data_IF_071535112300
#
_entry.id   IF_071535112300
#
_cell.length_a   1.000
_cell.length_b   1.000
_cell.length_c   1.000
_cell.angle_alpha   90.00
_cell.angle_beta   90.00
_cell.angle_gamma   90.00
#
_symmetry.space_group_name_H-M   'P 1'
#
loop_
_entity.id
_entity.type
_entity.pdbx_description
1 polymer ?
#
# COMPACT_ATOMS: atom_id res chain seq x y z
N UNK A 1 46.80 7.20 27.38
CA UNK A 1 46.60 6.10 27.21
C UNK A 1 44.88 5.78 28.01
N UNK A 2 43.80 6.61 27.21
CA UNK A 2 42.65 6.37 27.70
C UNK A 2 41.68 6.28 25.86
N UNK A 3 41.19 5.04 25.65
CA UNK A 3 40.65 4.50 24.45
C UNK A 3 39.30 5.26 24.48
N UNK A 4 38.87 5.86 23.79
CA UNK A 4 37.82 6.57 23.26
C UNK A 4 37.94 5.65 22.17
N UNK A 5 36.59 4.83 22.79
CA UNK A 5 35.65 3.94 21.38
C UNK A 5 34.91 5.18 20.84
N UNK A 6 35.22 4.80 19.47
CA UNK A 6 34.79 5.25 18.22
C UNK A 6 33.49 4.74 18.09
N UNK A 7 32.42 5.02 18.93
CA UNK A 7 30.63 4.79 18.13
C UNK A 7 30.77 5.35 16.65
N UNK A 8 30.81 4.96 15.57
CA UNK A 8 30.71 5.87 14.62
C UNK A 8 29.37 5.66 14.41
N UNK A 9 28.75 6.90 14.57
CA UNK A 9 27.25 6.31 14.38
C UNK A 9 27.02 6.57 12.98
N UNK A 10 26.72 5.20 12.71
CA UNK A 10 26.64 5.05 11.14
C UNK A 10 24.97 5.26 11.02
N UNK A 11 24.95 5.95 9.91
CA UNK A 11 24.14 6.60 9.39
C UNK A 11 22.84 5.51 9.45
N UNK A 12 21.30 4.64 9.04
CA UNK A 12 20.93 3.96 8.99
C UNK A 12 21.00 3.73 7.40
N UNK A 13 20.69 2.42 7.41
CA UNK A 13 21.19 2.47 5.39
C UNK A 13 19.67 2.85 4.81
N UNK A 14 20.22 3.34 3.27
CA UNK A 14 18.85 4.19 2.83
C UNK A 14 18.75 3.56 1.98
N UNK A 15 17.02 3.50 1.46
CA UNK A 15 16.58 3.00 0.62
C UNK A 15 15.72 3.55 -0.43
N UNK A 16 15.67 2.69 -1.63
CA UNK A 16 15.50 3.90 -3.15
C UNK A 16 13.86 3.23 -2.82
N UNK A 17 13.20 3.80 -2.96
CA UNK A 17 11.49 3.82 -3.86
C UNK A 17 11.57 4.51 -5.39
N UNK A 18 11.19 3.70 -6.19
CA UNK A 18 11.13 3.94 -7.86
C UNK A 18 9.95 3.71 -8.08
N UNK A 19 9.10 4.90 -8.82
CA UNK A 19 7.90 5.01 -8.55
C UNK A 19 7.75 5.17 -10.30
N UNK A 20 6.80 3.96 -10.71
CA UNK A 20 6.36 3.71 -12.32
C UNK A 20 4.83 5.01 -12.51
N UNK A 21 5.27 5.45 -13.16
CA UNK A 21 4.02 6.87 -13.01
C UNK A 21 4.70 8.22 -12.09
N UNK A 22 5.75 8.38 -12.41
CA UNK A 22 6.55 8.59 -10.93
C UNK A 22 5.66 10.45 -11.31
N UNK A 23 5.51 10.88 -12.10
CA UNK A 23 5.09 12.35 -12.51
C UNK A 23 3.23 12.51 -12.31
N UNK A 24 3.10 11.63 -12.03
CA UNK A 24 1.57 11.11 -11.62
C UNK A 24 1.10 11.97 -10.73
N UNK A 25 -0.08 12.41 -10.08
CA UNK A 25 -0.69 12.86 -9.12
C UNK A 25 -0.36 12.35 -7.46
N UNK A 26 -0.59 10.80 -7.67
CA UNK A 26 -0.17 9.93 -6.14
C UNK A 26 1.24 10.28 -6.01
N UNK A 27 2.21 9.75 -7.02
CA UNK A 27 3.50 9.55 -6.75
C UNK A 27 4.30 11.61 -6.47
N UNK A 28 4.00 12.40 -7.34
CA UNK A 28 4.01 13.90 -6.98
C UNK A 28 3.75 14.41 -5.41
N UNK A 29 2.32 13.80 -5.23
CA UNK A 29 2.17 14.15 -3.60
C UNK A 29 2.94 12.90 -2.27
N UNK A 30 3.03 11.68 -2.87
CA UNK A 30 4.17 10.86 -1.86
C UNK A 30 5.76 11.50 -1.55
N UNK A 31 6.52 12.20 -2.96
CA UNK A 31 7.38 12.23 -2.96
C UNK A 31 7.50 13.91 -2.12
N UNK A 32 6.52 14.61 -2.39
CA UNK A 32 6.42 15.88 -1.64
C UNK A 32 6.09 15.85 0.03
N UNK A 33 4.72 14.82 -0.05
CA UNK A 33 4.59 14.34 1.62
C UNK A 33 5.92 14.02 2.28
N UNK A 34 6.92 13.06 1.42
CA UNK A 34 7.93 12.35 2.00
C UNK A 34 8.72 13.45 3.06
N UNK A 35 9.18 14.34 2.07
CA UNK A 35 9.89 15.34 2.03
C UNK A 35 9.67 16.44 2.75
N UNK A 36 8.31 16.60 3.27
CA UNK A 36 7.35 18.02 4.43
C UNK A 36 7.67 17.16 5.65
N UNK A 37 7.08 15.59 5.49
CA UNK A 37 7.29 14.70 6.68
C UNK A 37 8.61 14.72 7.67
N UNK A 38 9.89 14.39 6.11
CA UNK A 38 11.47 14.13 7.18
C UNK A 38 11.59 16.39 7.95
N UNK A 39 11.32 16.84 6.82
CA UNK A 39 11.87 18.48 7.09
C UNK A 39 10.67 18.48 8.72
N UNK A 40 9.86 17.39 9.16
CA UNK A 40 8.89 18.08 10.47
C UNK A 40 7.66 19.29 9.98
N UNK A 41 7.75 19.85 8.50
CA UNK A 41 6.71 20.50 8.20
C UNK A 41 5.23 20.14 8.60
N UNK A 42 4.71 19.23 8.80
CA UNK A 42 3.70 18.89 8.79
C UNK A 42 3.71 16.69 9.86
N UNK A 43 2.37 16.92 10.82
CA UNK A 43 2.05 15.51 11.03
C UNK A 43 2.23 14.41 9.86
N UNK A 44 2.48 13.01 10.55
CA UNK A 44 2.54 11.82 9.39
C UNK A 44 0.79 11.52 9.41
N UNK A 45 -0.36 12.59 9.16
CA UNK A 45 -1.58 11.78 9.14
C UNK A 45 -1.95 11.03 8.00
N UNK A 46 -2.58 10.02 8.60
CA UNK A 46 -2.86 9.08 6.57
C UNK A 46 -2.39 7.84 6.93
N UNK A 47 -0.53 8.03 7.37
CA UNK A 47 0.24 6.87 7.85
C UNK A 47 0.29 6.23 8.56
N UNK A 48 -0.40 4.51 8.45
CA UNK A 48 -0.38 3.82 8.91
C UNK A 48 0.68 3.57 10.09
N UNK A 49 1.70 3.39 9.47
CA UNK A 49 3.34 2.93 9.69
C UNK A 49 3.40 3.81 10.74
N UNK A 50 3.65 5.20 11.04
CA UNK A 50 3.86 6.15 11.83
C UNK A 50 2.98 5.96 13.40
N UNK A 51 2.33 4.77 13.06
CA UNK A 51 1.09 4.90 14.85
C UNK A 51 2.15 3.74 15.53
N UNK A 52 1.63 3.63 17.37
CA UNK A 52 1.99 2.81 18.21
C UNK A 52 2.50 1.60 17.74
N UNK A 53 1.46 0.82 16.91
CA UNK A 53 1.81 -0.58 17.05
C UNK A 53 3.21 -0.91 15.97
N UNK A 54 3.56 0.23 15.10
CA UNK A 54 4.53 0.05 14.45
C UNK A 54 6.35 0.61 14.78
N UNK A 55 5.69 1.33 15.94
CA UNK A 55 7.33 2.18 16.46
C UNK A 55 8.59 1.51 16.11
N UNK A 56 8.58 0.07 17.20
CA UNK A 56 9.40 -0.91 17.01
C UNK A 56 9.83 -1.81 15.83
N UNK A 57 8.89 -1.47 14.65
CA UNK A 57 8.89 -1.99 13.29
C UNK A 57 10.73 -1.88 13.05
N UNK A 58 11.15 -0.98 13.38
CA UNK A 58 12.45 -0.47 12.96
C UNK A 58 11.97 -0.48 11.11
N UNK A 59 11.41 0.57 10.74
CA UNK A 59 11.22 0.63 9.45
C UNK A 59 11.92 1.87 8.99
N UNK A 60 12.59 1.62 7.74
CA UNK A 60 13.39 2.71 7.04
C UNK A 60 12.68 4.14 7.34
N UNK A 61 13.60 5.39 8.30
CA UNK A 61 13.05 6.35 8.45
C UNK A 61 12.82 6.95 6.93
N UNK A 62 11.70 7.89 7.36
CA UNK A 62 11.10 8.68 6.06
C UNK A 62 12.46 9.72 5.20
N UNK A 63 13.20 9.98 6.07
CA UNK A 63 15.02 11.04 5.60
C UNK A 63 15.50 10.17 5.17
N UNK A 64 15.90 8.78 4.90
CA UNK A 64 16.43 8.00 4.66
C UNK A 64 16.11 7.22 3.10
N UNK A 65 14.60 7.62 2.49
CA UNK A 65 13.97 7.22 1.42
C UNK A 65 14.97 7.84 0.15
N UNK A 66 14.90 7.16 -0.76
CA UNK A 66 15.41 8.43 -1.94
C UNK A 66 14.64 7.31 -3.07
N UNK A 67 14.01 8.70 -4.02
CA UNK A 67 13.15 8.81 -4.85
C UNK A 67 13.99 8.88 -6.39
N UNK A 68 13.29 8.09 -7.14
CA UNK A 68 13.71 7.53 -8.44
C UNK A 68 12.32 7.12 -9.44
N UNK A 69 12.45 6.96 -10.67
CA UNK A 69 11.23 6.20 -11.48
C UNK A 69 11.73 6.27 -12.79
N UNK A 70 10.44 5.82 -13.46
CA UNK A 70 9.98 6.18 -14.77
C UNK A 70 8.50 6.92 -14.79
N UNK A 71 8.77 7.69 -15.84
CA UNK A 71 7.61 8.35 -16.36
C UNK A 71 7.16 8.79 -17.69
N UNK A 72 6.39 8.87 -18.90
CA UNK A 72 6.52 9.25 -20.12
C UNK A 72 6.13 11.02 -19.94
N UNK A 73 5.46 11.03 -19.37
CA UNK A 73 5.04 12.91 -19.40
C UNK A 73 6.48 13.81 -18.73
N UNK A 74 6.70 14.55 -19.32
CA UNK A 74 8.28 15.71 -19.25
C UNK A 74 7.97 16.60 -18.48
N UNK A 75 6.55 16.78 -17.52
CA UNK A 75 6.27 17.89 -16.79
C UNK A 75 6.90 17.48 -15.91
N UNK A 76 7.97 18.79 -15.23
CA UNK A 76 8.84 18.11 -13.89
C UNK A 76 8.41 18.14 -12.67
N UNK A 77 9.08 17.38 -11.84
CA UNK A 77 7.80 17.64 -10.50
C UNK A 77 7.56 18.23 -9.45
N UNK A 78 8.47 19.58 -9.64
CA UNK A 78 8.13 20.80 -8.97
C UNK A 78 7.33 21.71 -9.36
N UNK A 79 7.31 21.46 -10.91
CA UNK A 79 5.89 22.13 -11.77
C UNK A 79 4.78 21.46 -11.47
N UNK A 80 4.89 20.00 -11.44
CA UNK A 80 3.54 19.05 -11.38
C UNK A 80 3.35 19.76 -9.80
N UNK A 81 4.20 19.42 -8.61
CA UNK A 81 3.46 19.72 -7.47
C UNK A 81 2.93 21.18 -7.08
N UNK A 82 3.54 22.28 -7.71
CA UNK A 82 2.68 23.40 -7.74
C UNK A 82 1.71 23.23 -8.40
N UNK A 83 1.16 23.04 -9.88
CA UNK A 83 -0.15 22.36 -10.53
C UNK A 83 -1.15 21.51 -9.28
N UNK A 84 -0.53 20.60 -8.34
CA UNK A 84 -1.11 20.31 -7.27
C UNK A 84 -1.58 21.13 -5.96
N UNK A 85 -0.92 21.48 -5.75
CA UNK A 85 -1.03 23.01 -4.84
C UNK A 85 -2.14 23.44 -5.26
N UNK A 86 -2.13 24.28 -6.50
CA UNK A 86 -3.04 25.50 -7.11
C UNK A 86 -4.48 24.30 -6.89
N UNK A 87 -4.98 22.90 -7.01
CA UNK A 87 -5.58 22.34 -7.39
C UNK A 87 -6.32 21.77 -5.72
N UNK A 88 -5.40 22.30 -4.91
CA UNK A 88 -5.67 21.67 -3.25
C UNK A 88 -5.76 20.53 -2.96
N UNK A 89 -4.57 19.77 -3.63
CA UNK A 89 -4.51 18.37 -3.31
C UNK A 89 -3.27 18.38 -2.13
N UNK A 90 -2.60 19.69 -2.24
CA UNK A 90 -1.19 19.74 -1.56
C UNK A 90 -1.10 21.20 -1.05
N UNK A 91 -0.73 21.09 0.32
CA UNK A 91 -0.99 22.41 1.11
C UNK A 91 -0.01 23.81 0.27
N UNK A 92 -0.79 24.61 0.44
CA UNK A 92 -0.15 25.65 -0.71
C UNK A 92 0.86 25.94 -0.20
N UNK A 93 2.43 26.57 -0.85
CA UNK A 93 3.65 27.09 -0.34
C UNK A 93 4.63 25.81 -0.07
N UNK A 94 3.87 24.51 0.13
CA UNK A 94 4.57 23.53 0.61
C UNK A 94 5.61 23.33 -0.97
N UNK A 95 5.20 22.94 -1.94
CA UNK A 95 6.40 22.77 -3.20
C UNK A 95 7.37 23.90 -2.92
N UNK A 96 7.05 24.46 -2.86
CA UNK A 96 8.37 26.15 -2.41
C UNK A 96 9.39 25.27 -1.70
N UNK A 97 8.26 25.32 -0.54
CA UNK A 97 9.91 24.70 0.72
C UNK A 97 10.14 23.21 0.37
N UNK A 98 9.98 22.24 -0.14
CA UNK A 98 10.55 20.90 -0.13
C UNK A 98 10.96 20.70 -1.82
N UNK A 99 11.09 22.21 -2.37
CA UNK A 99 12.21 22.30 -3.94
C UNK A 99 13.09 21.62 -4.24
N UNK A 100 14.09 21.81 -3.39
CA UNK A 100 15.32 20.60 -3.39
C UNK A 100 15.15 19.22 -3.61
N UNK A 101 14.30 18.91 -2.95
CA UNK A 101 13.56 17.24 -2.85
C UNK A 101 13.10 17.05 -3.53
N UNK A 102 12.41 17.92 -4.18
CA UNK A 102 11.44 17.94 -5.85
C UNK A 102 12.09 17.41 -6.68
N UNK A 103 13.78 18.23 -6.84
CA UNK A 103 14.13 18.92 -7.67
C UNK A 103 15.77 17.23 -7.96
N UNK A 104 15.96 17.22 -6.57
CA UNK A 104 16.39 15.81 -6.82
C UNK A 104 16.01 14.35 -6.95
N UNK A 105 14.65 14.07 -6.48
CA UNK A 105 13.71 13.10 -6.71
C UNK A 105 13.82 13.44 -8.89
N UNK A 106 13.24 14.27 -8.83
CA UNK A 106 13.28 14.55 -10.55
C UNK A 106 14.50 14.78 -11.45
N UNK A 107 15.69 14.60 -11.10
CA UNK A 107 17.01 14.24 -11.29
C UNK A 107 17.28 12.73 -11.88
N UNK A 108 16.67 12.00 -10.99
CA UNK A 108 16.42 10.22 -10.94
C UNK A 108 15.56 9.76 -11.56
N UNK A 109 14.58 10.82 -12.53
CA UNK A 109 13.74 9.85 -13.32
C UNK A 109 14.41 9.71 -14.58
N UNK A 110 14.00 8.62 -15.31
CA UNK A 110 13.94 8.01 -16.35
C UNK A 110 12.99 8.11 -17.69
N UNK A 111 13.00 8.07 -18.36
CA UNK A 111 11.78 8.31 -19.54
C UNK A 111 11.20 7.07 -19.97
N UNK A 112 9.58 6.82 -19.54
CA UNK A 112 9.44 5.81 -19.64
C UNK A 112 9.38 5.07 -21.13
N UNK A 113 8.65 4.01 -21.54
CA UNK A 113 8.16 3.81 -22.72
C UNK A 113 6.29 3.85 -22.70
N UNK A 114 6.18 4.71 -24.57
CA UNK A 114 4.78 4.47 -24.35
C UNK A 114 3.85 2.94 -24.42
N UNK A 115 3.02 3.07 -24.20
CA UNK A 115 2.49 1.23 -24.31
C UNK A 115 1.92 0.94 -25.48
N UNK A 116 2.07 1.76 -27.25
CA UNK A 116 1.68 1.71 -28.47
C UNK A 116 3.51 2.00 -28.51
N UNK A 117 4.23 1.30 -29.38
CA UNK A 117 5.59 0.89 -29.97
C UNK A 117 6.22 0.19 -30.65
N UNK A 118 7.59 0.13 -31.02
CA UNK A 118 7.94 -1.20 -31.67
C UNK A 118 8.63 -2.41 -30.75
N UNK A 119 8.15 -2.00 -29.39
CA UNK A 119 8.51 -2.96 -28.32
C UNK A 119 7.18 -4.36 -27.82
N UNK A 120 6.03 -3.41 -29.04
CA UNK A 120 4.99 -4.06 -29.14
C UNK A 120 4.76 -5.18 -30.01
N UNK A 121 5.62 -4.96 -31.01
CA UNK A 121 5.84 -5.72 -32.51
C UNK A 121 6.89 -6.91 -32.82
N UNK A 122 8.01 -6.50 -31.58
CA UNK A 122 9.23 -7.71 -31.50
C UNK A 122 10.04 -7.87 -30.29
N UNK A 123 9.66 -9.23 -30.16
CA UNK A 123 10.21 -9.63 -28.81
C UNK A 123 11.86 -9.25 -28.81
N UNK A 124 12.84 -8.80 -29.85
CA UNK A 124 13.75 -8.66 -29.10
C UNK A 124 13.68 -7.32 -28.36
N UNK A 125 12.84 -6.18 -29.25
CA UNK A 125 13.00 -5.15 -28.55
C UNK A 125 12.18 -5.31 -27.61
N UNK A 126 11.07 -6.19 -27.17
CA UNK A 126 10.83 -6.46 -25.57
C UNK A 126 11.64 -6.85 -24.49
N UNK A 127 12.91 -7.40 -24.98
CA UNK A 127 13.63 -7.85 -24.10
C UNK A 127 14.71 -6.88 -23.81
N UNK A 128 15.15 -5.71 -24.66
CA UNK A 128 16.05 -4.72 -24.65
C UNK A 128 15.71 -3.84 -23.91
N UNK A 129 14.21 -3.62 -24.01
CA UNK A 129 13.47 -3.05 -23.11
C UNK A 129 13.10 -3.06 -21.46
N UNK A 130 13.09 -4.30 -21.05
CA UNK A 130 13.74 -4.95 -19.81
C UNK A 130 14.28 -4.70 -19.24
N UNK A 131 15.38 -5.21 -19.90
CA UNK A 131 17.22 -5.23 -19.96
C UNK A 131 17.40 -3.61 -19.56
N UNK A 132 17.09 -2.84 -20.04
CA UNK A 132 16.91 -1.32 -20.25
C UNK A 132 16.57 -0.45 -18.62
N UNK A 133 15.24 -0.80 -18.21
CA UNK A 133 14.48 -0.76 -17.35
C UNK A 133 15.51 -1.59 -16.03
N UNK A 134 15.49 -2.74 -15.88
CA UNK A 134 16.77 -3.69 -14.33
C UNK A 134 17.80 -2.47 -15.05
N UNK A 135 18.50 -1.82 -15.76
CA UNK A 135 19.74 -1.30 -15.85
C UNK A 135 19.70 -0.03 -14.85
N UNK A 136 18.63 0.53 -15.49
CA UNK A 136 18.03 1.82 -14.52
C UNK A 136 17.89 2.00 -13.01
N UNK A 137 17.47 0.43 -12.87
CA UNK A 137 17.07 0.22 -11.39
C UNK A 137 18.70 -0.31 -10.52
N UNK A 138 18.91 -0.77 -11.50
CA UNK A 138 20.54 -1.25 -10.91
C UNK A 138 21.56 0.02 -10.42
N UNK A 139 21.62 0.89 -11.67
CA UNK A 139 21.96 1.55 -11.83
C UNK A 139 22.09 2.76 -10.59
N UNK A 140 20.48 3.00 -10.51
CA UNK A 140 19.96 3.75 -9.47
C UNK A 140 20.35 3.41 -8.05
N UNK A 141 20.01 2.69 -7.56
CA UNK A 141 20.68 1.56 -6.58
C UNK A 141 22.09 1.95 -6.27
N UNK A 142 22.82 1.61 -7.07
CA UNK A 142 24.53 1.58 -6.70
C UNK A 142 24.91 3.36 -6.73
N UNK A 143 24.24 4.38 -7.51
CA UNK A 143 24.25 5.68 -7.82
C UNK A 143 23.98 6.39 -6.45
N UNK A 144 23.53 5.95 -6.08
CA UNK A 144 22.49 6.44 -4.42
C UNK A 144 23.33 5.65 -2.98
N UNK A 145 24.27 4.82 -3.67
CA UNK A 145 24.47 3.62 -2.20
C UNK A 145 23.07 3.03 -1.66
N UNK A 146 22.21 2.50 -1.97
CA UNK A 146 21.23 2.26 -1.56
C UNK A 146 21.41 0.80 -1.08
N UNK A 147 20.44 0.69 0.01
CA UNK A 147 20.94 -0.69 0.69
C UNK A 147 19.91 -1.77 -0.27
N UNK A 148 18.81 -1.06 -0.79
CA UNK A 148 18.02 -2.06 -1.78
C UNK A 148 16.79 -0.79 -1.87
N UNK A 149 16.42 -1.17 -3.04
CA UNK A 149 14.99 0.01 -4.00
C UNK A 149 14.03 -1.17 -4.06
N UNK A 150 12.88 -0.53 -3.58
CA UNK A 150 11.44 -1.05 -3.54
C UNK A 150 10.58 -0.64 -5.01
N UNK A 151 10.21 -0.85 -5.92
CA UNK A 151 9.87 -0.74 -7.08
C UNK A 151 8.17 -0.70 -6.61
N UNK A 152 7.25 0.54 -7.43
CA UNK A 152 6.34 0.62 -6.78
C UNK A 152 5.26 1.37 -8.21
N UNK A 153 4.19 0.84 -8.81
CA UNK A 153 3.63 0.71 -9.60
C UNK A 153 2.79 1.74 -9.22
N UNK A 154 2.58 3.23 -9.56
CA UNK A 154 1.03 4.56 -9.44
C UNK A 154 0.87 4.87 -10.56
N UNK A 155 1.38 3.42 -11.62
CA UNK A 155 0.67 4.06 -12.99
C UNK A 155 -0.55 4.38 -13.42
N UNK A 156 -1.33 4.84 -14.94
CA UNK A 156 -2.32 4.78 -15.21
C UNK A 156 -2.51 3.10 -15.50
N UNK A 157 -4.02 3.14 -15.18
CA UNK A 157 -4.76 1.58 -15.27
C UNK A 157 -4.50 1.25 -16.23
N UNK A 158 -4.16 0.20 -16.49
CA UNK A 158 -3.78 -0.75 -17.85
C UNK A 158 -5.53 -1.41 -18.25
N UNK A 159 -5.79 -1.61 -19.66
CA UNK A 159 -6.99 -2.88 -19.40
C UNK A 159 -6.15 -3.98 -19.36
N UNK A 160 -7.35 -5.16 -18.75
CA UNK A 160 -7.01 -6.40 -18.67
C UNK A 160 -6.02 -7.24 -19.60
N UNK A 161 -5.44 -7.80 -19.01
CA UNK A 161 -5.04 -8.72 -19.84
C UNK A 161 -5.65 -9.22 -20.72
N UNK A 162 -5.63 -10.44 -22.00
CA UNK A 162 -6.55 -11.07 -22.55
C UNK A 162 -6.42 -12.69 -21.95
N UNK A 163 -7.59 -13.31 -21.77
CA UNK A 163 -7.79 -14.16 -21.10
C UNK A 163 -6.94 -15.71 -21.90
N UNK A 164 -6.31 -16.31 -20.65
CA UNK A 164 -5.60 -17.70 -21.39
C UNK A 164 -6.28 -18.42 -22.39
N UNK A 165 -6.13 -18.38 -23.68
CA UNK A 165 -6.56 -18.97 -24.61
C UNK A 165 -8.03 -18.43 -25.15
N UNK A 166 -8.29 -17.31 -25.57
CA UNK A 166 -9.45 -16.19 -26.17
C UNK A 166 -9.01 -15.43 -27.67
N UNK A 167 -7.13 -15.82 -27.35
CA UNK A 167 -6.43 -14.91 -28.21
C UNK A 167 -5.89 -16.01 -29.79
N UNK A 168 -6.69 -15.71 -30.42
CA UNK A 168 -6.13 -16.65 -31.72
C UNK A 168 -5.16 -16.49 -31.99
N UNK A 169 -4.03 -17.64 -32.09
CA UNK A 169 -2.74 -17.57 -32.47
C UNK A 169 -1.61 -16.16 -31.57
N UNK A 170 -0.89 -16.85 -30.77
CA UNK A 170 0.95 -16.58 -30.77
C UNK A 170 0.97 -17.15 -29.23
N UNK A 171 1.64 -17.52 -29.43
CA UNK A 171 2.91 -17.58 -27.81
C UNK A 171 3.75 -16.27 -27.63
N UNK A 172 3.40 -15.31 -28.16
CA UNK A 172 3.62 -14.14 -28.62
C UNK A 172 2.86 -12.58 -28.24
N UNK A 173 1.88 -12.76 -27.57
CA UNK A 173 1.15 -11.26 -26.86
C UNK A 173 2.16 -10.70 -25.96
N UNK A 174 2.72 -9.24 -26.20
CA UNK A 174 3.71 -8.65 -25.69
C UNK A 174 3.20 -8.63 -24.10
N UNK A 175 3.95 -8.50 -23.41
CA UNK A 175 3.54 -8.12 -21.69
C UNK A 175 2.95 -6.29 -21.65
N UNK A 176 2.01 -5.99 -20.87
CA UNK A 176 1.94 -4.38 -21.04
C UNK A 176 3.09 -4.18 -20.34
N UNK A 177 2.79 -2.62 -20.35
CA UNK A 177 4.13 -1.61 -20.12
C UNK A 177 3.96 -1.84 -17.92
N UNK A 178 2.81 -2.45 -17.68
CA UNK A 178 3.42 -2.95 -15.87
C UNK A 178 3.67 -3.87 -16.22
N UNK A 179 4.09 -5.00 -16.34
CA UNK A 179 3.96 -6.76 -16.49
C UNK A 179 5.79 -6.37 -16.63
N UNK A 180 6.05 -5.36 -17.52
CA UNK A 180 7.68 -5.11 -18.74
C UNK A 180 8.52 -4.29 -17.29
N UNK A 181 8.04 -3.61 -16.75
CA UNK A 181 8.49 -2.67 -15.32
C UNK A 181 8.46 -4.02 -14.06
N UNK A 182 7.26 -5.11 -14.11
CA UNK A 182 7.75 -5.98 -13.05
C UNK A 182 8.36 -6.88 -13.40
N UNK A 183 8.36 -7.03 -14.72
CA UNK A 183 9.63 -8.20 -15.11
C UNK A 183 11.30 -7.69 -15.07
N UNK A 184 11.61 -6.21 -14.86
CA UNK A 184 12.79 -5.79 -15.09
C UNK A 184 12.83 -5.41 -13.21
N UNK A 185 11.98 -5.25 -12.54
CA UNK A 185 11.82 -5.54 -10.95
C UNK A 185 12.47 -6.39 -10.61
N UNK A 186 12.28 -7.72 -11.18
CA UNK A 186 12.51 -9.16 -10.86
C UNK A 186 14.02 -9.59 -11.17
N UNK A 187 14.12 -9.01 -12.40
CA UNK A 187 15.29 -8.95 -12.82
C UNK A 187 16.90 -8.58 -12.33
N UNK A 188 16.10 -7.20 -11.28
CA UNK A 188 17.04 -6.44 -10.67
C UNK A 188 16.95 -6.92 -9.21
N UNK A 189 16.45 -7.55 -9.05
CA UNK A 189 16.50 -8.52 -7.02
C UNK A 189 15.51 -7.39 -6.54
N UNK A 190 14.82 -6.43 -7.75
CA UNK A 190 14.03 -5.53 -6.24
C UNK A 190 12.90 -5.62 -6.22
N UNK A 191 12.46 -5.63 -4.35
CA UNK A 191 11.20 -5.50 -4.15
C UNK A 191 10.19 -4.92 -4.63
N UNK A 192 8.92 -5.62 -5.18
CA UNK A 192 8.14 -4.94 -6.24
C UNK A 192 6.34 -4.72 -5.50
N UNK A 193 5.77 -3.57 -5.40
CA UNK A 193 4.60 -3.49 -5.15
C UNK A 193 3.57 -3.05 -6.53
N UNK A 194 2.63 -3.41 -6.72
CA UNK A 194 1.65 -3.03 -7.69
C UNK A 194 0.48 -2.21 -6.91
N UNK A 195 0.61 -0.55 -7.23
CA UNK A 195 -0.48 -0.17 -6.66
C UNK A 195 -1.92 0.13 -7.45
N UNK A 196 -2.48 -0.59 -8.60
CA UNK A 196 -3.11 -0.42 -9.46
C UNK A 196 -3.95 -2.16 -9.69
N UNK A 197 -4.89 -1.52 -10.30
CA UNK A 197 -5.40 -2.40 -11.18
C UNK A 197 -4.53 -3.23 -12.21
N UNK A 198 -3.73 -2.92 -13.08
CA UNK A 198 -2.52 -3.52 -13.99
C UNK A 198 -2.13 -4.36 -14.15
N UNK A 199 -1.51 -5.28 -14.80
CA UNK A 199 -1.60 -6.91 -15.01
C UNK A 199 -0.11 -6.25 -13.83
N UNK A 200 0.49 -6.43 -13.95
CA UNK A 200 1.88 -6.40 -13.67
C UNK A 200 2.59 -7.48 -13.15
N UNK A 201 2.85 -7.66 -11.85
CA UNK A 201 3.50 -9.11 -11.80
C UNK A 201 2.74 -10.65 -11.83
N UNK A 202 1.50 -9.85 -11.97
CA UNK A 202 0.20 -11.11 -12.23
C UNK A 202 0.04 -11.74 -13.49
N UNK A 203 0.66 -10.62 -14.64
CA UNK A 203 0.70 -11.35 -15.62
C UNK A 203 0.83 -12.85 -15.79
N UNK A 204 0.13 -14.09 -16.76
CA UNK A 204 0.95 -15.06 -16.90
C UNK A 204 2.03 -15.17 -16.97
N UNK A 205 2.22 -14.56 -18.31
CA UNK A 205 3.66 -14.64 -18.75
C UNK A 205 4.71 -14.99 -17.50
N UNK A 206 5.13 -13.89 -16.42
CA UNK A 206 5.00 -14.05 -15.14
C UNK A 206 5.17 -14.59 -14.09
N UNK A 207 4.16 -15.56 -14.10
CA UNK A 207 4.30 -16.78 -12.59
C UNK A 207 5.16 -17.15 -12.73
N UNK A 208 5.74 -18.07 -13.54
CA UNK A 208 7.05 -18.59 -13.19
C UNK A 208 8.19 -17.93 -12.50
N UNK A 209 8.76 -16.84 -13.04
CA UNK A 209 9.68 -15.92 -12.49
C UNK A 209 9.26 -15.38 -11.27
N UNK A 210 7.69 -14.83 -11.05
CA UNK A 210 7.45 -14.90 -9.67
C UNK A 210 7.26 -15.74 -8.62
N UNK A 211 7.34 -16.63 -9.07
CA UNK A 211 7.52 -18.24 -7.91
C UNK A 211 9.37 -18.62 -7.85
N UNK A 212 9.90 -18.38 -8.45
CA UNK A 212 11.40 -18.26 -8.59
C UNK A 212 12.69 -17.15 -7.58
N UNK A 213 11.42 -16.17 -7.91
CA UNK A 213 11.89 -14.93 -7.16
C UNK A 213 12.38 -14.43 -6.09
N UNK A 214 13.31 -14.18 -5.30
CA UNK A 214 13.79 -14.07 -4.24
C UNK A 214 13.60 -13.02 -3.58
N UNK A 215 12.39 -11.95 -4.07
CA UNK A 215 12.24 -10.65 -3.49
C UNK A 215 10.66 -10.77 -3.11
N UNK A 216 10.26 -9.86 -2.16
CA UNK A 216 9.22 -9.97 -1.60
C UNK A 216 8.12 -8.91 -2.86
N UNK A 217 7.06 -9.27 -2.49
CA UNK A 217 6.08 -8.48 -3.66
C UNK A 217 4.55 -8.13 -2.62
N UNK A 218 3.63 -7.29 -3.02
CA UNK A 218 2.85 -6.80 -2.86
C UNK A 218 1.63 -6.29 -3.79
N UNK A 219 0.29 -6.48 -3.87
CA UNK A 219 -0.94 -6.17 -4.75
C UNK A 219 -2.28 -6.88 -4.70
N UNK A 220 -3.08 -6.43 -5.29
CA UNK A 220 -2.92 -5.27 -6.41
C UNK A 220 -4.24 -4.31 -6.27
N UNK A 221 -3.76 -3.10 -6.64
CA UNK A 221 -4.93 -2.16 -6.31
C UNK A 221 -5.21 -1.33 -5.50
N UNK A 222 -4.88 0.44 -4.80
CA UNK A 222 -4.89 0.45 -3.91
C UNK A 222 -6.28 1.14 -3.16
N UNK A 223 -6.39 0.84 -1.78
CA UNK A 223 -7.68 0.93 -1.21
C UNK A 223 -7.87 1.96 -0.29
N UNK A 224 -8.72 3.09 -1.27
CA UNK A 224 -8.49 4.54 -0.65
C UNK A 224 -9.86 5.02 -0.27
N UNK A 225 -11.01 5.05 -0.77
CA UNK A 225 -11.95 5.61 -0.80
C UNK A 225 -13.64 4.98 -0.66
N UNK A 226 -14.52 4.50 -1.98
CA UNK A 226 -15.59 4.07 -1.54
C UNK A 226 -15.21 2.52 -1.11
N UNK A 227 -14.12 1.43 -2.11
CA UNK A 227 -13.80 0.43 -1.48
C UNK A 227 -12.80 0.27 -0.29
N UNK A 228 -13.07 1.48 0.53
CA UNK A 228 -12.42 1.06 1.36
C UNK A 228 -13.92 0.77 2.78
N UNK A 229 -14.87 2.10 2.63
CA UNK A 229 -16.03 1.44 3.19
C UNK A 229 -16.86 0.78 2.54
N UNK A 230 -16.92 0.29 2.11
CA UNK A 230 -17.62 -1.53 1.57
C UNK A 230 -16.44 -2.58 2.00
N UNK A 231 -15.17 -2.81 2.32
CA UNK A 231 -14.84 -3.50 3.05
C UNK A 231 -14.95 -3.74 4.83
N UNK A 232 -15.27 -2.23 5.37
CA UNK A 232 -16.37 -2.08 6.55
C UNK A 232 -17.97 -2.69 6.97
N UNK A 233 -18.31 -2.28 6.23
CA UNK A 233 -19.61 -2.40 5.66
C UNK A 233 -20.30 -3.54 5.62
N UNK A 234 -19.59 -4.33 4.43
CA UNK A 234 -20.14 -5.56 3.92
C UNK A 234 -20.14 -6.74 5.16
N UNK A 235 -19.49 -7.22 5.63
CA UNK A 235 -18.72 -7.34 6.99
C UNK A 235 -19.76 -7.59 7.70
N UNK A 236 -20.26 -5.74 8.24
CA UNK A 236 -21.13 -5.70 9.27
C UNK A 236 -22.30 -6.37 9.26
N UNK A 237 -22.88 -5.90 7.69
CA UNK A 237 -24.10 -6.36 7.06
C UNK A 237 -24.14 -8.36 7.74
N UNK A 238 -23.11 -8.44 7.29
CA UNK A 238 -23.70 -10.32 7.12
C UNK A 238 -23.14 -10.75 8.55
N UNK A 239 -22.32 -10.06 9.55
CA UNK A 239 -22.14 -10.59 10.67
C UNK A 239 -23.34 -10.13 11.46
N UNK A 240 -24.03 -9.24 11.03
CA UNK A 240 -25.33 -8.84 11.79
C UNK A 240 -26.55 -9.78 11.25
N UNK A 241 -26.02 -10.84 10.45
CA UNK A 241 -26.78 -11.37 9.57
C UNK A 241 -28.52 -10.70 8.83
N UNK A 242 -28.10 -9.47 8.61
CA UNK A 242 -28.98 -9.02 7.37
C UNK A 242 -28.33 -8.87 5.62
N UNK A 243 -29.82 -9.36 5.27
CA UNK A 243 -30.13 -9.86 4.04
C UNK A 243 -29.70 -8.28 3.14
N UNK A 244 -28.04 -8.15 2.93
CA UNK A 244 -28.28 -7.57 1.44
C UNK A 244 -29.19 -7.64 0.25
N UNK A 245 -30.08 -6.87 -0.06
CA UNK A 245 -30.44 -7.57 -1.63
C UNK A 245 -29.96 -6.38 -2.84
N UNK A 246 -29.67 -5.25 -2.30
CA UNK A 246 -28.66 -4.95 -3.56
C UNK A 246 -27.84 -3.52 -2.87
N UNK A 247 -26.63 -3.70 -3.58
CA UNK A 247 -25.86 -2.44 -3.55
C UNK A 247 -25.08 -1.80 -4.79
N UNK A 248 -26.01 -0.81 -5.28
CA UNK A 248 -25.42 -0.15 -6.54
C UNK A 248 -24.71 1.09 -5.71
N UNK A 249 -23.94 1.70 -6.94
CA UNK A 249 -23.06 2.95 -6.88
C UNK A 249 -22.72 3.28 -7.83
N UNK A 250 -21.98 4.85 -7.94
CA UNK A 250 -21.36 5.82 -8.40
C UNK A 250 -19.99 6.22 -8.15
N UNK A 251 -19.70 6.71 -8.81
CA UNK A 251 -18.10 7.56 -8.71
C UNK A 251 -18.18 8.14 -9.81
N UNK A 252 -17.96 9.56 -9.42
CA UNK A 252 -17.38 10.97 -10.14
C UNK A 252 -16.34 11.02 -9.81
N UNK A 253 -15.45 10.88 -10.91
CA UNK A 253 -14.22 11.89 -11.03
C UNK A 253 -13.42 12.49 -12.03
N UNK A 254 -12.43 13.10 -11.72
CA UNK A 254 -11.64 13.70 -12.92
C UNK A 254 -10.14 13.27 -12.78
N UNK A 255 -9.55 14.55 -13.67
CA UNK A 255 -7.91 14.26 -13.69
C UNK A 255 -7.43 13.22 -14.27
N UNK A 256 -6.17 12.36 -13.78
CA UNK A 256 -5.54 11.66 -14.99
C UNK A 256 -6.40 10.24 -14.69
N UNK A 257 -6.97 9.90 -13.66
CA UNK A 257 -7.01 8.32 -13.13
C UNK A 257 -8.78 8.30 -13.89
N UNK A 258 -9.70 9.66 -13.76
CA UNK A 258 -10.95 10.01 -14.35
C UNK A 258 -10.50 9.54 -16.05
N UNK A 259 -9.60 10.65 -16.91
CA UNK A 259 -9.22 10.07 -18.03
C UNK A 259 -8.60 8.78 -18.41
N UNK A 260 -8.03 8.09 -17.61
CA UNK A 260 -7.88 7.02 -18.16
C UNK A 260 -9.33 5.85 -18.10
N UNK A 261 -10.08 6.12 -17.40
CA UNK A 261 -11.05 5.48 -16.84
C UNK A 261 -12.71 6.15 -18.24
N UNK A 262 -12.04 6.88 -19.21
CA UNK A 262 -12.93 6.88 -19.84
C UNK A 262 -12.98 5.44 -21.13
N UNK A 263 -11.89 5.10 -21.27
CA UNK A 263 -12.08 3.67 -21.50
C UNK A 263 -12.90 3.09 -20.81
N UNK A 264 -13.96 2.27 -21.85
CA UNK A 264 -14.56 1.34 -21.11
C UNK A 264 -14.31 -0.13 -20.07
N UNK A 265 -12.53 -0.62 -21.20
CA UNK A 265 -12.04 -1.66 -20.45
C UNK A 265 -11.48 -1.54 -19.41
N UNK A 266 -11.11 -0.37 -19.11
CA UNK A 266 -9.66 -0.29 -17.98
C UNK A 266 -11.13 0.32 -16.63
N UNK A 267 -12.30 1.21 -17.16
CA UNK A 267 -13.47 1.14 -15.88
C UNK A 267 -14.57 -0.29 -15.79
N UNK A 268 -14.52 -1.18 -16.91
CA UNK A 268 -14.88 -2.46 -16.29
C UNK A 268 -13.65 -3.49 -15.12
N UNK A 269 -12.50 -3.17 -15.49
CA UNK A 269 -11.87 -3.72 -14.73
C UNK A 269 -12.05 -3.65 -13.43
N UNK A 270 -11.81 -1.98 -13.45
CA UNK A 270 -11.78 -0.95 -11.59
C UNK A 270 -13.32 -1.65 -11.61
N UNK A 271 -14.28 -1.63 -11.75
CA UNK A 271 -15.58 -2.07 -11.36
C UNK A 271 -15.47 -3.61 -10.80
N UNK A 272 -15.13 -4.43 -11.83
CA UNK A 272 -14.98 -5.67 -11.29
C UNK A 272 -14.31 -5.89 -10.22
N UNK A 273 -12.75 -5.02 -9.68
CA UNK A 273 -12.39 -4.96 -8.76
C UNK A 273 -13.30 -5.00 -7.17
N UNK A 274 -14.28 -3.73 -7.36
CA UNK A 274 -15.19 -3.12 -6.77
C UNK A 274 -16.07 -3.81 -6.08
N UNK A 275 -16.30 -5.23 -7.52
CA UNK A 275 -17.19 -6.19 -6.79
C UNK A 275 -16.85 -7.11 -6.13
N UNK A 276 -15.80 -7.75 -6.83
CA UNK A 276 -15.29 -8.80 -6.14
C UNK A 276 -15.59 -8.69 -4.61
N UNK A 277 -14.80 -7.64 -3.94
CA UNK A 277 -14.90 -7.03 -2.81
C UNK A 277 -16.15 -7.02 -2.17
N UNK A 278 -17.20 -6.81 -2.68
CA UNK A 278 -18.79 -6.92 -1.79
C UNK A 278 -19.11 -8.46 -2.07
N UNK A 279 -18.29 -9.28 -3.30
CA UNK A 279 -18.73 -11.05 -3.57
C UNK A 279 -17.77 -11.56 -1.97
N UNK A 280 -16.97 -10.88 -1.81
CA UNK A 280 -15.83 -12.00 -1.36
C UNK A 280 -16.52 -11.52 0.57
N UNK A 281 -16.89 -10.36 0.85
CA UNK A 281 -17.40 -10.60 2.02
C UNK A 281 -18.48 -10.87 2.65
N UNK A 282 -20.01 -10.88 1.32
CA UNK A 282 -21.17 -11.22 2.17
C UNK A 282 -21.64 -12.71 1.27
N UNK A 283 -20.33 -13.53 0.79
CA UNK A 283 -20.47 -14.62 0.18
C UNK A 283 -21.18 -14.86 -1.16
N UNK A 284 -22.19 -13.76 -1.82
CA UNK A 284 -23.01 -13.91 -3.09
C UNK A 284 -22.71 -12.37 -2.89
N UNK A 285 -22.63 -12.00 -4.49
CA UNK A 285 -22.84 -10.35 -5.19
C UNK A 285 -24.05 -10.25 -5.09
N UNK A 286 -24.36 -9.08 -4.10
CA UNK A 286 -26.11 -8.47 -3.98
C UNK A 286 -26.23 -7.84 -5.74
N UNK A 287 -28.00 -7.89 -5.68
CA UNK A 287 -28.22 -6.90 -7.48
C UNK A 287 -27.26 -5.64 -7.30
N UNK A 288 -27.48 -4.95 -8.51
CA UNK A 288 -27.03 -3.40 -8.50
C UNK A 288 -25.48 -3.41 -9.27
N UNK A 289 -24.88 -2.14 -9.37
CA UNK A 289 -23.99 -2.11 -10.31
C UNK A 289 -23.43 -1.04 -9.58
N UNK A 290 -22.04 -0.66 -10.12
CA UNK A 290 -21.35 0.41 -10.11
C UNK A 290 -21.08 0.63 -11.21
N UNK A 291 -21.02 2.56 -11.16
CA UNK A 291 -20.84 3.02 -12.46
C UNK A 291 -19.25 4.14 -11.90
N UNK A 292 -18.73 4.60 -12.89
CA UNK A 292 -17.70 5.19 -13.12
C UNK A 292 -17.36 5.88 -14.27
N UNK A 293 -17.92 7.21 -13.63
CA UNK A 293 -18.19 8.53 -14.63
C UNK A 293 -16.78 9.58 -14.85
N UNK A 294 -16.04 9.90 -15.77
CA UNK A 294 -15.57 11.24 -15.81
C UNK A 294 -16.04 12.48 -16.27
N UNK A 295 -15.68 13.31 -14.88
CA UNK A 295 -16.20 14.30 -15.13
C UNK A 295 -14.62 15.52 -14.43
N UNK A 296 -14.22 15.57 -15.57
CA UNK A 296 -13.17 16.33 -16.15
C UNK A 296 -13.06 17.72 -14.58
N UNK A 297 -13.70 18.43 -14.82
CA UNK A 297 -13.82 19.63 -13.79
C UNK A 297 -13.71 19.37 -12.38
N UNK A 298 -14.02 17.95 -12.09
CA UNK A 298 -13.46 17.55 -10.25
C UNK A 298 -11.39 17.23 -10.20
N UNK A 299 -11.15 17.60 -11.33
CA UNK A 299 -9.53 16.97 -11.09
C UNK A 299 -9.23 15.90 -10.63
N UNK A 300 -8.54 16.37 -9.34
CA UNK A 300 -8.16 15.40 -8.31
C UNK A 300 -9.10 14.65 -7.05
N UNK A 301 -10.19 15.59 -7.66
CA UNK A 301 -11.66 14.96 -6.55
C UNK A 301 -12.25 13.93 -6.70
N UNK A 302 -12.60 13.51 -5.83
CA UNK A 302 -13.80 12.07 -6.25
C UNK A 302 -15.02 12.26 -5.08
N UNK A 303 -16.19 11.77 -6.01
CA UNK A 303 -17.34 12.07 -4.65
C UNK A 303 -18.05 10.24 -5.20
N UNK A 304 -18.32 9.47 -4.36
CA UNK A 304 -18.60 8.37 -4.01
C UNK A 304 -20.12 8.09 -3.69
N UNK A 305 -20.95 7.62 -4.16
CA UNK A 305 -22.62 7.53 -3.43
C UNK A 305 -22.42 5.85 -3.65
N UNK A 306 -23.06 5.25 -2.71
CA UNK A 306 -23.68 3.90 -2.31
C UNK A 306 -25.26 3.97 -2.13
N UNK A 307 -25.75 2.88 -2.62
CA UNK A 307 -27.42 2.88 -2.12
C UNK A 307 -27.43 1.10 -1.72
N UNK A 308 -27.21 1.13 -0.77
CA UNK A 308 -27.62 -0.53 0.12
C UNK A 308 -28.80 -0.87 0.68
N UNK A 309 -29.61 -1.48 -0.10
CA UNK A 309 -30.75 -2.19 0.01
C UNK A 309 -30.74 -3.71 1.03
N UNK A 310 -31.01 -3.60 2.33
CA UNK A 310 -31.48 -5.00 2.92
C UNK A 310 -32.29 -5.17 3.73
N UNK A 311 -32.50 -6.06 4.81
CA UNK A 311 -33.76 -6.98 4.95
C UNK A 311 -33.38 -7.19 6.58
N UNK A 312 -33.84 -6.65 7.42
CA UNK A 312 -33.70 -6.29 9.06
C UNK A 312 -34.98 -7.56 9.93
N UNK A 313 -34.85 -7.84 10.93
CA UNK A 313 -35.82 -8.69 11.11
C UNK A 313 -37.25 -8.21 10.86
N UNK A 314 -37.89 -9.97 10.69
CA UNK A 314 -39.24 -9.86 10.02
C UNK A 314 -39.46 -9.31 9.12
N UNK A 315 -38.26 -9.06 8.42
CA UNK A 315 -38.59 -8.76 6.43
C UNK A 315 -38.60 -7.65 6.87
N UNK A 316 -38.45 -6.72 7.54
CA UNK A 316 -38.27 -4.64 7.65
C UNK A 316 -37.26 -4.61 6.37
N UNK A 317 -37.95 -3.70 5.48
CA UNK A 317 -37.11 -3.49 4.64
C UNK A 317 -36.85 -2.39 4.92
N UNK A 318 -35.03 -2.05 4.48
CA UNK A 318 -33.94 -0.78 4.83
C UNK A 318 -33.37 -0.46 3.65
N UNK A 319 -32.90 0.64 4.09
CA UNK A 319 -31.93 1.24 3.21
C UNK A 319 -30.39 2.39 4.21
N UNK A 320 -29.58 2.29 3.67
CA UNK A 320 -28.52 2.62 3.90
C UNK A 320 -27.68 3.63 2.79
N UNK A 321 -27.66 5.07 2.90
CA UNK A 321 -26.80 5.32 1.84
C UNK A 321 -25.77 6.08 2.41
N UNK A 322 -24.54 6.18 1.80
CA UNK A 322 -23.32 6.92 2.26
C UNK A 322 -22.87 7.97 1.08
N UNK A 323 -21.72 8.91 1.19
CA UNK A 323 -21.10 9.70 0.45
C UNK A 323 -20.18 10.09 0.48
N UNK A 324 -19.00 9.88 0.16
CA UNK A 324 -17.77 9.49 0.54
C UNK A 324 -17.10 11.06 -0.89
N UNK A 325 -16.74 11.94 -0.13
CA UNK A 325 -16.16 12.94 -1.11
C UNK A 325 -14.82 13.43 -0.60
N UNK A 326 -13.28 12.84 -1.23
CA UNK A 326 -12.48 13.25 -0.74
C UNK A 326 -11.47 13.22 -2.28
N UNK A 327 -10.18 13.84 -1.68
CA UNK A 327 -8.77 13.85 -2.70
C UNK A 327 -8.39 12.34 -2.90
N UNK A 328 -8.54 11.67 -4.07
CA UNK A 328 -7.58 10.57 -4.29
C UNK A 328 -6.40 9.95 -4.16
N UNK A 329 -5.88 11.06 -4.83
CA UNK A 329 -3.98 11.41 -4.37
C UNK A 329 -3.58 11.71 -2.82
N UNK A 330 -4.19 12.59 -2.13
CA UNK A 330 -4.01 12.81 -0.52
C UNK A 330 -4.50 11.66 0.24
N UNK A 331 -5.28 10.43 -0.29
CA UNK A 331 -5.65 9.42 -0.06
C UNK A 331 -4.32 8.56 0.31
N UNK A 332 -3.58 8.28 -1.36
CA UNK A 332 -2.99 7.27 -1.89
C UNK A 332 -1.86 7.57 -1.24
N UNK A 333 -1.04 8.56 -1.48
CA UNK A 333 0.30 9.13 -0.77
C UNK A 333 0.48 8.40 0.31
N UNK A 334 0.02 8.71 1.18
CA UNK A 334 0.70 7.89 2.36
C UNK A 334 0.99 6.50 2.18
N UNK A 335 -0.22 5.83 1.92
CA UNK A 335 -0.31 4.44 1.49
C UNK A 335 0.93 3.69 0.72
N UNK A 336 1.22 4.71 -0.57
CA UNK A 336 2.87 4.46 -1.24
C UNK A 336 3.66 4.44 -0.42
N UNK A 337 4.14 5.45 0.52
CA UNK A 337 5.12 5.90 1.42
C UNK A 337 5.01 4.13 2.49
N UNK A 338 3.78 4.09 3.11
CA UNK A 338 3.61 2.95 4.47
C UNK A 338 4.32 1.63 3.33
N UNK A 339 3.98 1.32 2.05
CA UNK A 339 4.37 0.22 1.84
C UNK A 339 5.36 0.02 1.06
N UNK A 340 6.41 1.56 0.61
CA UNK A 340 7.94 1.18 0.58
C UNK A 340 8.60 1.06 1.75
N UNK A 341 7.83 1.41 2.86
CA UNK A 341 8.98 1.00 4.40
C UNK A 341 8.41 -0.24 4.45
N UNK A 342 7.68 -0.92 4.59
CA UNK A 342 7.05 -1.96 4.83
C UNK A 342 7.51 -3.82 3.82
N UNK A 343 7.71 -3.00 2.51
CA UNK A 343 8.01 -4.01 2.03
C UNK A 343 9.92 -4.06 1.64
N UNK A 344 10.34 -2.88 2.05
CA UNK A 344 12.02 -2.58 2.45
C UNK A 344 12.54 -3.57 3.61
N UNK A 345 11.27 -3.43 4.68
CA UNK A 345 11.67 -4.33 5.65
C UNK A 345 11.35 -5.50 5.55
N UNK A 346 10.18 -5.90 4.64
CA UNK A 346 9.93 -7.87 4.26
C UNK A 346 11.52 -8.26 4.09
N UNK A 347 12.18 -7.38 3.34
CA UNK A 347 13.07 -7.66 2.14
C UNK A 347 14.60 -7.92 2.82
N UNK A 348 15.05 -6.63 4.34
CA UNK A 348 15.91 -7.00 5.17
C UNK A 348 15.52 -8.17 5.82
N UNK A 349 14.33 -8.48 5.50
CA UNK A 349 14.28 -9.55 6.99
C UNK A 349 13.79 -11.21 6.54
N UNK A 350 14.23 -10.94 4.74
CA UNK A 350 14.84 -12.01 3.86
C UNK A 350 13.64 -12.73 3.32
N UNK A 351 12.35 -12.07 3.31
CA UNK A 351 10.57 -12.54 3.29
C UNK A 351 10.63 -12.36 1.45
N UNK A 352 10.24 -13.40 0.81
CA UNK A 352 10.27 -13.73 -0.47
C UNK A 352 8.75 -13.82 -0.85
N UNK A 353 7.96 -13.17 -2.00
CA UNK A 353 6.78 -14.04 -2.77
C UNK A 353 5.73 -13.01 -1.79
N UNK A 354 4.55 -13.14 -1.81
CA UNK A 354 3.92 -12.46 -1.91
C UNK A 354 3.77 -11.83 0.03
N UNK A 355 3.44 -10.75 0.35
CA UNK A 355 3.95 -10.42 1.81
C UNK A 355 2.78 -10.22 2.44
N UNK A 356 2.30 -11.12 3.36
CA UNK A 356 1.25 -10.86 4.41
C UNK A 356 0.93 -9.77 5.29
N UNK A 357 -0.53 -9.90 5.57
CA UNK A 357 -0.99 -8.58 6.65
C UNK A 357 -0.83 -7.19 5.35
N UNK A 358 -0.51 -7.57 4.33
CA UNK A 358 -0.55 -6.07 3.36
C UNK A 358 -2.02 -6.31 2.47
N UNK A 359 -2.09 -7.02 2.77
CA UNK A 359 -3.88 -6.99 1.82
C UNK A 359 -4.75 -5.71 2.74
N UNK A 360 -4.23 -5.13 3.63
CA UNK A 360 -4.75 -4.17 4.08
C UNK A 360 -5.06 -3.32 3.13
N UNK A 361 -3.64 -2.38 2.64
CA UNK A 361 -3.61 -1.81 1.82
C UNK A 361 -4.16 -1.79 0.42
N UNK A 362 -5.06 -3.14 0.25
CA UNK A 362 -5.13 -3.40 -1.36
C UNK A 362 -6.67 -3.81 -1.33
N UNK A 363 -7.32 -3.30 -2.95
CA UNK A 363 -8.24 -4.10 -3.41
C UNK A 363 -8.90 -5.22 -3.77
N UNK A 364 -8.03 -6.10 -4.27
CA UNK A 364 -7.64 -7.67 -4.63
C UNK A 364 -6.39 -7.89 -4.33
N UNK A 365 -6.50 -8.21 -3.03
CA UNK A 365 -5.22 -8.66 -2.37
C UNK A 365 -4.37 -10.27 -2.64
N UNK A 366 -2.98 -10.35 -2.88
CA UNK A 366 -2.28 -11.33 -2.52
C UNK A 366 -2.90 -12.60 -1.93
N UNK A 367 -3.06 -12.68 -0.77
CA UNK A 367 -4.12 -13.36 0.50
C UNK A 367 -4.05 -12.42 1.22
N UNK A 368 -5.00 -13.52 2.73
CA UNK A 368 -5.73 -13.03 4.04
C UNK A 368 -6.85 -12.40 3.61
N UNK A 369 -7.20 -12.32 5.10
CA UNK A 369 -9.02 -12.23 5.01
C UNK A 369 -9.44 -10.82 3.90
N UNK A 370 -10.46 -10.77 3.74
CA UNK A 370 -11.88 -9.92 2.70
C UNK A 370 -12.05 -8.52 3.35
N UNK A 371 -11.94 -8.67 4.99
CA UNK A 371 -12.63 -7.68 5.71
C UNK A 371 -11.56 -6.71 6.17
N UNK A 372 -11.83 -5.85 6.34
CA UNK A 372 -10.70 -4.82 6.91
C UNK A 372 -10.60 -4.88 8.14
N UNK A 373 -11.22 -5.38 9.49
CA UNK A 373 -10.71 -5.70 10.55
C UNK A 373 -10.08 -7.15 10.40
N UNK A 374 -9.90 -7.99 9.65
CA UNK A 374 -9.24 -8.92 9.76
C UNK A 374 -7.72 -8.60 9.42
N UNK A 375 -7.91 -7.97 8.17
CA UNK A 375 -6.69 -7.46 7.45
C UNK A 375 -5.68 -6.50 8.53
N UNK A 376 -6.37 -5.59 9.32
CA UNK A 376 -5.70 -4.64 10.17
C UNK A 376 -5.01 -6.08 11.36
N UNK A 377 -6.02 -6.89 11.54
CA UNK A 377 -5.07 -7.73 12.56
C UNK A 377 -3.70 -8.52 12.03
N UNK A 378 -3.94 -8.93 10.38
CA UNK A 378 -3.07 -9.43 9.71
C UNK A 378 -1.38 -8.48 9.49
N UNK A 379 -1.67 -7.21 9.65
CA UNK A 379 -0.89 -6.20 9.29
C UNK A 379 -0.30 -5.98 10.55
N UNK A 380 -0.62 -5.87 11.75
CA UNK A 380 -0.08 -5.92 13.31
C UNK A 380 0.34 -7.31 13.64
N UNK A 381 0.46 -8.28 12.95
CA UNK A 381 1.45 -9.46 13.13
C UNK A 381 2.50 -9.47 12.12
N UNK A 382 2.26 -8.62 11.28
CA UNK A 382 3.52 -8.49 10.38
C UNK A 382 3.90 -7.65 11.00
N UNK A 383 3.97 -6.80 11.73
CA UNK A 383 4.86 -5.27 12.44
C UNK A 383 5.26 -6.56 13.71
N UNK A 384 4.68 -7.35 14.35
CA UNK A 384 5.00 -7.82 15.26
C UNK A 384 6.32 -8.93 14.75
N UNK A 385 6.20 -9.31 13.71
CA UNK A 385 6.91 -10.13 12.94
C UNK A 385 8.90 -9.34 12.30
N UNK A 386 8.65 -7.82 12.16
CA UNK A 386 9.37 -6.76 12.17
C UNK A 386 10.10 -6.52 13.62
N UNK A 387 9.56 -6.76 14.81
CA UNK A 387 10.84 -5.80 15.75
C UNK A 387 11.64 -7.16 16.29
N UNK A 388 12.69 -6.01 16.54
CA UNK A 388 14.23 -7.11 16.65
C UNK A 388 13.81 -8.03 17.41
N UNK A 389 14.31 -9.05 17.62
CA UNK A 389 14.74 -10.41 19.07
C UNK A 389 15.14 -9.50 20.01
N UNK A 390 14.59 -10.19 21.22
CA UNK A 390 14.99 -9.91 22.35
C UNK A 390 16.31 -10.24 21.97
N UNK A 391 17.15 -8.87 22.40
CA UNK A 391 18.49 -9.39 22.96
C UNK A 391 18.59 -10.45 24.32
N UNK A 392 18.90 -11.84 24.39
CA UNK A 392 19.24 -12.35 25.26
C UNK A 392 20.68 -12.00 26.12
N UNK A 393 20.54 -11.35 26.82
CA UNK A 393 21.61 -10.21 27.21
C UNK A 393 21.70 -9.77 28.77
N UNK A 394 20.78 -10.69 29.37
CA UNK A 394 21.22 -10.61 30.93
C UNK A 394 21.50 -11.90 31.79
N UNK A 395 22.60 -12.44 31.78
CA UNK A 395 23.21 -13.29 32.24
C UNK A 395 23.22 -12.53 33.57
N UNK A 396 21.89 -13.65 34.49
CA UNK A 396 22.19 -13.66 35.85
C UNK A 396 23.60 -13.77 36.37
N UNK A 397 24.63 -12.59 36.51
CA UNK A 397 25.91 -13.12 37.47
C UNK A 397 25.67 -13.28 39.02
N UNK A 398 25.57 -14.51 39.43
CA UNK A 398 24.97 -14.81 40.25
C UNK A 398 26.60 -15.26 40.95
N UNK A 399 27.12 -13.97 41.96
CA UNK A 399 27.96 -13.89 42.79
C UNK A 399 27.60 -13.39 44.11
N UNK A 400 27.65 -14.35 44.66
CA UNK A 400 27.57 -14.07 46.32
C UNK A 400 27.61 -13.34 47.34
N UNK A 401 26.45 -12.98 47.94
CA UNK A 401 26.43 -12.62 49.01
C UNK A 401 25.50 -13.25 50.01
N UNK A 402 26.59 -14.20 51.34
CA UNK A 402 25.84 -14.89 52.72
C UNK A 402 25.52 -13.68 53.41
N UNK A 403 24.67 -14.58 54.04
CA UNK A 403 24.19 -14.11 55.26
C UNK A 403 23.27 -13.02 55.81
N UNK A 404 22.02 -12.87 56.04
CA UNK A 404 21.74 -12.74 57.16
C UNK A 404 19.99 -13.50 57.71
N UNK A 405 20.49 -14.35 58.56
CA UNK A 405 19.07 -15.16 59.14
C UNK A 405 19.08 -14.95 60.98
N UNK A 406 17.80 -13.61 61.05
CA UNK A 406 17.20 -13.61 62.40
C UNK A 406 15.72 -12.91 61.62
N UNK A 407 14.75 -13.57 62.25
CA UNK A 407 14.41 -14.51 63.18
C UNK A 407 12.63 -14.57 62.88
N UNK A 408 12.10 -15.95 63.57
CA UNK A 408 11.29 -16.48 63.81
C UNK A 408 10.11 -15.67 64.60
N UNK A 409 8.83 -15.47 64.20
CA UNK A 409 7.47 -15.37 64.92
C UNK A 409 5.92 -16.19 64.02
N UNK A 410 6.12 -16.92 64.38
CA UNK A 410 4.58 -17.84 64.46
C UNK A 410 3.23 -17.04 64.83
N UNK A 411 2.29 -17.10 63.94
CA UNK A 411 0.91 -18.36 63.75
C UNK A 411 -0.13 -17.13 64.44
N UNK A 412 -1.27 -17.86 63.86
CA UNK A 412 -2.84 -17.67 64.26
C UNK A 412 -3.57 -16.87 63.40
N UNK A 413 -5.05 -16.43 63.07
CA UNK A 413 -5.44 -17.36 63.08
C UNK A 413 -6.54 -16.89 62.80
N UNK A 414 -7.77 -17.70 61.89
CA UNK A 414 -9.48 -16.79 61.76
C UNK A 414 -9.67 -15.59 61.72
N UNK A 415 -11.21 -15.03 61.02
CA UNK A 415 -12.22 -16.29 59.93
C UNK A 415 -13.39 -15.37 59.92
N UNK A 416 -14.11 -15.85 58.96
CA UNK A 416 -15.57 -15.83 58.71
C UNK A 416 -16.04 -13.95 58.91
N UNK A 417 -16.92 -14.01 57.94
CA UNK A 417 -17.77 -12.55 58.59
C UNK A 417 -18.91 -12.82 56.99
N UNK A 418 -19.72 -14.10 56.84
CA UNK A 418 -21.03 -13.65 55.83
C UNK A 418 -22.54 -13.27 56.18
N UNK A 419 -23.08 -12.59 55.89
CA UNK A 419 -24.05 -12.59 55.82
C UNK A 419 -25.06 -11.84 54.59
N UNK A 420 -25.65 -12.49 54.11
CA UNK A 420 -26.97 -12.22 52.78
C UNK A 420 -27.59 -11.24 53.64
N UNK A 421 -29.03 -10.17 52.81
CA UNK A 421 -29.39 -9.27 52.70
C UNK A 421 -30.21 -9.18 51.66
N UNK A 422 -31.26 -10.51 51.16
CA UNK A 422 -32.18 -10.00 50.32
C UNK A 422 -33.63 -9.26 50.80
N UNK A 423 -34.53 -8.56 49.88
CA UNK A 423 -35.21 -8.40 49.85
C UNK A 423 -35.36 -7.21 49.12
N UNK A 424 -36.27 -6.94 47.89
CA UNK A 424 -38.10 -7.57 47.48
C UNK A 424 -38.68 -5.88 47.63
N UNK A 425 -39.07 -5.72 45.85
CA UNK A 425 -40.20 -5.24 45.58
C UNK A 425 -40.31 -3.73 45.50
N UNK A 426 -40.39 -3.00 45.04
CA UNK A 426 -42.05 -2.57 43.61
C UNK A 426 -41.58 -2.40 42.42
#
# INVERSE_FOLDING_TARGET
MTDRTDSSGLRPPRTGVWLIGARGSVATTAITGAAALAARLHPPVGMVTETGPFADAALPPLDSLVFGGHDTASCPLPKRAEALAEAGVIPHGLPAAVRAELAAADAALRPGAPAAGPAAEDTGAEEDLIAGYAADLTEFTRTHGLARTVVINVASTEPPPPEPGEAPGSAHTPLPPSSRYAAAALRAGCPYVNFTPSAGLHHPRLAAAARTARVPYAGRDGKTGQTLLRSVLAPMFAQRALAVRAWSGTNLLGGGDGAALADPAAAAAKNAGKARVLADNLGTLPEGEVHIDDVPAMGDWKTAWDHIAFDGFLGSRMVLQTTWQGCDSALAAPLVLDLARLVARADERGLTGPVPGLGFYFKDPDSGPADLPGQWRALLDLARGFRPAPHDGAGTDERGGVADRAGAGAADDAAAGATDGAGSAR
#
